data_IF_878810174734
#
_entry.id   IF_878810174734
#
_cell.length_a   1.000
_cell.length_b   1.000
_cell.length_c   1.000
_cell.angle_alpha   90.00
_cell.angle_beta   90.00
_cell.angle_gamma   90.00
#
_symmetry.space_group_name_H-M   'P 1'
#
loop_
_entity.id
_entity.type
_entity.pdbx_description
1 polymer ?
#
# COMPACT_ATOMS: atom_id res chain seq x y z
N UNK A 1 -18.52 -1.90 -15.42
CA UNK A 1 -18.44 -1.36 -14.49
C UNK A 1 -19.70 -0.92 -13.16
N UNK A 2 -19.28 -0.65 -12.01
CA UNK A 2 -20.02 -0.91 -10.91
C UNK A 2 -19.85 0.98 -10.19
N UNK A 3 -21.22 1.51 -10.15
CA UNK A 3 -21.45 2.71 -9.83
C UNK A 3 -21.93 3.33 -8.29
N UNK A 4 -21.38 3.53 -7.39
CA UNK A 4 -22.40 4.25 -6.48
C UNK A 4 -22.23 5.81 -5.86
N UNK A 5 -23.55 6.87 -6.18
CA UNK A 5 -23.52 7.66 -5.77
C UNK A 5 -23.22 7.85 -3.79
N UNK A 6 -22.75 9.09 -3.28
CA UNK A 6 -22.31 8.86 -2.17
C UNK A 6 -22.73 10.23 -1.88
N UNK A 7 -23.21 10.57 -0.33
CA UNK A 7 -23.41 12.06 -0.27
C UNK A 7 -22.03 12.95 0.15
N UNK A 8 -21.17 12.07 1.27
CA UNK A 8 -20.00 12.88 1.53
C UNK A 8 -18.62 11.96 0.93
N UNK A 9 -17.13 12.38 1.97
CA UNK A 9 -16.39 11.63 1.89
C UNK A 9 -16.61 10.76 3.12
N UNK A 10 -17.04 11.29 3.91
CA UNK A 10 -17.37 10.10 5.32
C UNK A 10 -18.26 8.63 4.76
N UNK A 11 -19.36 8.68 3.76
CA UNK A 11 -20.25 7.79 3.61
C UNK A 11 -18.86 6.85 2.41
N UNK A 12 -17.80 7.71 1.68
CA UNK A 12 -17.10 7.37 0.68
C UNK A 12 -16.13 6.43 1.16
N UNK A 13 -15.49 6.70 2.34
CA UNK A 13 -14.56 6.06 3.04
C UNK A 13 -15.32 5.11 3.70
N UNK A 14 -16.44 4.96 4.10
CA UNK A 14 -17.52 4.02 4.96
C UNK A 14 -17.72 2.40 3.97
N UNK A 15 -17.92 3.11 2.77
CA UNK A 15 -17.81 2.11 2.04
C UNK A 15 -16.88 1.59 0.95
N UNK A 16 -15.37 2.56 1.03
CA UNK A 16 -14.16 1.37 0.67
C UNK A 16 -13.92 0.53 1.98
N UNK A 17 -13.75 1.18 3.32
CA UNK A 17 -13.89 0.72 4.14
C UNK A 17 -14.55 -0.93 4.42
N UNK A 18 -15.33 -1.01 3.60
CA UNK A 18 -16.47 -2.40 3.45
C UNK A 18 -16.17 -3.09 2.53
N UNK A 19 -16.10 -2.59 1.68
CA UNK A 19 -16.24 -3.23 0.19
C UNK A 19 -14.60 -3.27 -0.67
N UNK A 20 -13.75 -2.62 -0.33
CA UNK A 20 -12.34 -2.22 -0.91
C UNK A 20 -11.69 -3.92 -0.77
N UNK A 21 -10.60 -4.13 -2.17
CA UNK A 21 -9.56 -5.26 -1.84
C UNK A 21 -8.53 -4.55 -0.73
N UNK A 22 -8.28 -3.34 -0.29
CA UNK A 22 -7.19 -2.80 0.03
C UNK A 22 -5.95 -3.01 -0.62
N UNK A 23 -6.32 -3.31 -2.11
CA UNK A 23 -5.29 -2.76 -2.82
C UNK A 23 -4.57 -1.57 -2.99
N UNK A 24 -5.37 -0.55 -4.02
CA UNK A 24 -5.50 0.52 -4.70
C UNK A 24 -6.31 1.23 -4.66
N UNK A 25 -6.50 2.29 -3.80
CA UNK A 25 -7.34 3.30 -3.98
C UNK A 25 -7.01 4.43 -4.96
N UNK A 26 -8.17 5.46 -5.09
CA UNK A 26 -7.69 6.86 -6.00
C UNK A 26 -8.77 7.68 -5.50
N UNK A 27 -8.81 9.09 -4.91
CA UNK A 27 -9.24 9.91 -5.54
C UNK A 27 -9.20 10.89 -6.60
N UNK A 28 -10.02 11.81 -6.68
CA UNK A 28 -10.02 12.72 -8.12
C UNK A 28 -10.98 13.91 -7.46
N UNK A 29 -9.70 14.70 -6.93
CA UNK A 29 -10.44 16.43 -6.28
C UNK A 29 -8.97 17.48 -6.51
N UNK A 30 -9.63 18.14 -6.56
CA UNK A 30 -8.95 19.84 -6.63
C UNK A 30 -8.30 20.39 -4.87
N UNK A 31 -9.47 19.67 -4.10
CA UNK A 31 -8.67 20.35 -2.29
C UNK A 31 -8.04 19.27 -2.25
N UNK A 32 -7.03 20.44 -2.20
CA UNK A 32 -5.61 19.85 -1.26
C UNK A 32 -6.33 18.92 -0.06
N UNK A 33 -6.86 19.64 1.05
CA UNK A 33 -7.36 19.09 2.66
C UNK A 33 -7.99 17.83 2.04
N UNK A 34 -9.17 17.39 1.21
CA UNK A 34 -9.84 16.28 0.97
C UNK A 34 -8.52 15.18 0.62
N UNK A 35 -8.23 15.46 -0.46
CA UNK A 35 -6.80 14.63 -0.93
C UNK A 35 -5.97 14.44 -0.17
N UNK A 36 -5.30 14.97 1.55
CA UNK A 36 -4.65 14.61 2.01
C UNK A 36 -5.51 13.51 3.44
N UNK A 37 -6.92 14.10 3.48
CA UNK A 37 -7.56 13.51 4.59
C UNK A 37 -7.73 11.94 3.95
N UNK A 38 -8.48 12.01 2.89
CA UNK A 38 -8.66 10.86 1.89
C UNK A 38 -7.18 9.53 2.01
N UNK A 39 -6.02 10.08 0.98
CA UNK A 39 -4.39 9.55 1.93
C UNK A 39 -4.35 9.14 2.78
N UNK A 40 -4.39 9.58 4.24
CA UNK A 40 -4.64 9.39 5.54
C UNK A 40 -5.43 8.09 5.96
N UNK A 41 -6.56 7.83 5.33
CA UNK A 41 -8.06 7.54 6.32
C UNK A 41 -8.16 6.23 5.56
N UNK A 42 -7.72 5.97 4.41
CA UNK A 42 -8.01 4.99 3.53
C UNK A 42 -6.91 3.81 3.65
N UNK A 43 -7.46 2.56 4.05
CA UNK A 43 -6.32 1.34 4.43
C UNK A 43 -6.68 0.81 3.30
N UNK A 44 -5.35 0.84 2.27
CA UNK A 44 -5.10 0.39 1.08
C UNK A 44 -3.66 0.40 0.77
N UNK A 45 -3.19 -0.55 -0.01
CA UNK A 45 -1.34 -0.84 -0.06
C UNK A 45 -0.54 0.50 -0.37
N UNK A 46 -1.79 1.10 -1.84
CA UNK A 46 -1.63 1.84 -2.66
C UNK A 46 -2.38 3.18 -2.45
N UNK A 47 -2.24 4.25 -2.35
CA UNK A 47 -3.56 5.26 -2.58
C UNK A 47 -2.69 6.45 -2.82
N UNK A 48 -3.43 6.72 -3.70
CA UNK A 48 -3.55 7.97 -5.33
C UNK A 48 -3.96 8.87 -5.12
N UNK A 49 -3.62 10.17 -5.79
CA UNK A 49 -4.51 11.42 -6.34
C UNK A 49 -4.58 11.67 -7.51
N UNK A 50 -5.68 12.30 -8.21
CA UNK A 50 -5.22 12.46 -9.34
C UNK A 50 -4.83 11.69 -10.32
N UNK A 51 -4.87 10.42 -10.30
CA UNK A 51 -4.29 9.45 -10.84
C UNK A 51 -5.23 8.12 -10.90
N UNK A 52 -4.55 7.31 -11.88
CA UNK A 52 -5.09 6.26 -12.42
C UNK A 52 -4.41 4.69 -11.16
N UNK A 53 -5.22 4.08 -10.76
CA UNK A 53 -4.13 2.71 -9.73
C UNK A 53 -3.55 2.65 -10.92
N UNK A 54 -3.63 2.13 -12.26
CA UNK A 54 -2.98 1.57 -13.18
C UNK A 54 -1.38 1.68 -13.06
N UNK A 55 -1.09 2.52 -12.32
CA UNK A 55 0.11 2.95 -11.61
C UNK A 55 0.57 2.15 -10.61
N UNK A 56 -0.19 1.38 -10.24
CA UNK A 56 0.04 -0.01 -9.34
C UNK A 56 1.28 -1.00 -10.46
N UNK A 57 1.96 -0.98 -10.42
CA UNK A 57 2.92 -1.91 -11.53
C UNK A 57 4.44 -1.75 -11.03
N UNK A 58 5.04 -2.97 -11.00
CA UNK A 58 6.37 -3.30 -10.65
C UNK A 58 7.61 -2.04 -11.08
N UNK A 59 6.85 -2.45 -13.18
CA UNK A 59 7.52 -1.45 -13.57
C UNK A 59 7.71 -0.51 -13.36
N UNK A 60 6.34 0.35 -13.24
CA UNK A 60 6.27 2.04 -13.11
C UNK A 60 6.98 2.27 -11.67
N UNK A 61 7.08 1.38 -10.25
CA UNK A 61 7.84 1.86 -9.44
C UNK A 61 9.04 1.33 -9.89
N UNK A 62 9.84 1.15 -10.48
CA UNK A 62 11.27 0.72 -10.91
C UNK A 62 11.93 -0.78 -10.26
N UNK A 63 10.72 -0.88 -10.18
CA UNK A 63 11.68 -2.87 -9.39
C UNK A 63 11.95 -4.01 -10.33
N UNK A 64 11.36 -3.44 -12.09
CA UNK A 64 11.99 -4.32 -12.85
C UNK A 64 10.60 -5.82 -13.27
N UNK A 65 10.12 -6.11 -12.29
CA UNK A 65 9.61 -6.74 -12.31
C UNK A 65 8.06 -6.99 -10.92
N UNK A 66 6.94 -7.83 -11.59
CA UNK A 66 6.09 -7.73 -10.03
C UNK A 66 5.64 -8.87 -10.09
N UNK A 67 5.16 -8.83 -8.82
CA UNK A 67 4.85 -9.79 -7.71
C UNK A 67 3.05 -9.74 -7.56
N UNK A 68 2.47 -10.98 -7.52
CA UNK A 68 1.26 -10.78 -7.04
C UNK A 68 0.98 -11.50 -5.81
N UNK A 69 0.46 -10.97 -5.00
CA UNK A 69 -0.29 -11.24 -3.67
C UNK A 69 -1.15 -10.61 -3.29
N UNK A 70 -1.83 -11.36 -2.20
CA UNK A 70 -2.80 -11.50 -1.68
C UNK A 70 -3.01 -9.85 -0.82
N UNK A 71 -4.21 -9.62 -0.30
CA UNK A 71 -4.46 -7.97 0.08
C UNK A 71 -3.98 -8.46 1.49
N UNK A 72 -3.52 -9.36 2.36
CA UNK A 72 -3.20 -9.50 3.57
C UNK A 72 -2.36 -8.35 4.32
N UNK A 73 -2.10 -7.99 5.70
CA UNK A 73 -1.35 -7.04 6.16
C UNK A 73 -0.19 -7.95 6.63
N UNK A 74 0.10 -9.45 6.90
CA UNK A 74 1.02 -9.72 7.98
C UNK A 74 2.39 -9.85 6.50
N UNK A 75 2.62 -9.68 5.49
CA UNK A 75 3.81 -9.20 5.06
C UNK A 75 3.75 -7.77 4.21
N UNK A 76 4.56 -7.56 3.31
CA UNK A 76 4.98 -6.93 2.49
C UNK A 76 3.62 -5.97 1.29
N UNK A 77 2.99 -5.14 1.50
CA UNK A 77 2.29 -4.80 0.30
C UNK A 77 2.70 -3.75 -0.79
N UNK A 78 1.79 -3.52 -1.81
CA UNK A 78 1.66 -2.75 -3.05
C UNK A 78 3.08 -3.17 -3.89
N UNK A 79 3.37 -2.56 -4.45
CA UNK A 79 4.41 -3.18 -5.42
C UNK A 79 5.71 -3.74 -5.19
N UNK A 80 5.78 -5.01 -5.29
CA UNK A 80 7.04 -5.61 -4.58
C UNK A 80 7.49 -6.97 -6.20
N UNK A 81 9.00 -6.85 -5.76
CA UNK A 81 9.77 -7.91 -6.87
C UNK A 81 10.72 -8.89 -5.96
N UNK A 82 11.59 -8.86 -6.56
CA UNK A 82 12.99 -10.04 -6.47
C UNK A 82 12.84 -9.72 -4.86
N UNK A 83 12.99 -8.33 -4.43
CA UNK A 83 13.99 -8.61 -2.88
C UNK A 83 13.14 -9.10 -2.19
N UNK A 84 11.56 -9.21 -2.05
CA UNK A 84 10.71 -9.85 -1.32
C UNK A 84 10.93 -11.23 -1.41
N UNK A 85 11.35 -11.72 -2.47
CA UNK A 85 10.96 -13.36 -2.52
C UNK A 85 12.49 -14.04 -1.79
N UNK A 86 12.98 -12.97 -1.19
CA UNK A 86 14.25 -13.50 -0.72
C UNK A 86 14.36 -13.03 0.85
N UNK A 87 15.56 -13.66 1.87
CA UNK A 87 15.65 -13.12 2.81
C UNK A 87 17.30 -13.29 3.25
N UNK A 88 16.99 -12.73 4.70
CA UNK A 88 18.49 -12.43 5.47
C UNK A 88 19.00 -13.06 6.50
N UNK A 89 20.11 -13.31 6.86
CA UNK A 89 20.57 -13.99 8.31
C UNK A 89 21.72 -13.10 8.49
N UNK A 90 21.89 -13.05 9.63
CA UNK A 90 22.86 -12.58 10.45
C UNK A 90 24.07 -13.57 10.70
N UNK A 91 25.19 -12.96 10.50
CA UNK A 91 26.20 -13.63 10.55
C UNK A 91 27.05 -12.90 11.67
N UNK A 92 27.18 -13.50 12.76
CA UNK A 92 27.48 -13.07 14.03
C UNK A 92 28.92 -13.54 14.74
N UNK A 93 30.23 -12.78 14.31
CA UNK A 93 30.85 -13.40 14.82
C UNK A 93 31.69 -12.53 16.21
N UNK A 94 31.93 -13.73 17.65
CA UNK A 94 32.29 -12.91 18.94
C UNK A 94 33.65 -13.36 19.10
N UNK A 95 34.16 -12.88 19.89
CA UNK A 95 35.69 -13.44 20.23
C UNK A 95 35.54 -13.23 22.12
N UNK A 96 34.51 -14.01 23.07
CA UNK A 96 34.66 -13.71 24.09
C UNK A 96 33.38 -12.42 24.76
N UNK A 97 32.92 -11.86 24.11
CA UNK A 97 32.48 -10.20 24.46
C UNK A 97 30.97 -10.32 25.31
N UNK A 98 31.00 -10.16 26.53
CA UNK A 98 30.19 -10.46 27.59
C UNK A 98 29.07 -8.89 27.53
N UNK A 99 27.70 -9.33 27.24
CA UNK A 99 26.53 -8.09 27.37
C UNK A 99 26.51 -8.06 28.71
N UNK A 100 26.53 -6.61 28.69
CA UNK A 100 26.24 -5.91 30.29
C UNK A 100 24.77 -5.89 29.89
N UNK A 101 24.59 -6.16 30.94
CA UNK A 101 23.06 -5.81 31.25
C UNK A 101 22.26 -4.24 31.17
#
# INVERSE_FOLDING_TARGET
MSIRTVASLEEALEHIARYSSKHSESIVSESEEIVSLFQQLVDAACVYSNVSTAFTDGAQFGFGAEIGISTQKLHARGPMALPELTTYKYIINGNGQIRNK
#
